data_IF_446009824180
#
_entry.id   IF_446009824180
#
_cell.length_a   1.000
_cell.length_b   1.000
_cell.length_c   1.000
_cell.angle_alpha   90.00
_cell.angle_beta   90.00
_cell.angle_gamma   90.00
#
_symmetry.space_group_name_H-M   'P 1'
#
loop_
_entity.id
_entity.type
_entity.pdbx_description
1 polymer ?
#
# COMPACT_ATOMS: atom_id res chain seq x y z
N UNK A 1 -17.79 -6.47 5.59
CA UNK A 1 -16.96 -7.15 6.10
C UNK A 1 -16.04 -6.08 7.53
N UNK A 2 -16.25 -6.60 8.37
CA UNK A 2 -15.04 -6.04 9.46
C UNK A 2 -13.77 -7.33 9.31
N UNK A 3 -13.15 -6.90 8.34
CA UNK A 3 -11.61 -7.45 8.46
C UNK A 3 -10.82 -7.20 9.95
N UNK A 4 -11.08 -8.53 10.37
CA UNK A 4 -10.20 -8.46 12.13
C UNK A 4 -8.43 -7.96 11.95
N UNK A 5 -8.31 -8.25 10.39
CA UNK A 5 -7.38 -7.83 9.95
C UNK A 5 -6.65 -6.32 10.10
N UNK A 6 -7.30 -5.49 9.45
CA UNK A 6 -6.98 -4.35 9.91
C UNK A 6 -7.29 -3.30 10.78
N UNK A 7 -8.09 -4.00 11.91
CA UNK A 7 -8.76 -3.07 13.21
C UNK A 7 -8.06 -2.96 13.72
N UNK A 8 -6.82 -3.71 14.18
CA UNK A 8 -5.63 -3.32 15.20
C UNK A 8 -4.43 -2.84 14.23
N UNK A 9 -3.90 -1.66 15.06
CA UNK A 9 -3.02 -0.89 14.34
C UNK A 9 -1.96 -1.56 13.88
N UNK A 10 -1.29 -2.74 14.56
CA UNK A 10 -0.34 -3.42 13.97
C UNK A 10 -0.42 -4.41 12.62
N UNK A 11 -2.11 -5.04 12.64
CA UNK A 11 -2.22 -5.97 11.46
C UNK A 11 -2.30 -4.87 10.12
N UNK A 12 -2.62 -3.76 10.36
CA UNK A 12 -2.51 -2.65 9.31
C UNK A 12 -1.25 -2.65 8.82
N UNK A 13 -0.38 -1.93 10.12
CA UNK A 13 0.88 -1.63 9.24
C UNK A 13 1.75 -2.68 8.74
N UNK A 14 1.38 -4.35 9.00
CA UNK A 14 2.02 -5.51 8.89
C UNK A 14 1.51 -5.58 7.19
N UNK A 15 0.43 -5.14 7.14
CA UNK A 15 0.00 -5.30 5.68
C UNK A 15 0.51 -4.23 4.64
N UNK A 16 0.64 -2.84 5.25
CA UNK A 16 0.88 -1.95 4.41
C UNK A 16 2.75 -2.01 3.85
N UNK A 17 3.33 -2.34 5.18
CA UNK A 17 4.52 -2.97 5.05
C UNK A 17 4.93 -3.92 4.34
N UNK A 18 4.10 -5.29 3.95
CA UNK A 18 3.97 -6.60 3.03
C UNK A 18 4.20 -5.95 1.89
N UNK A 19 2.76 -5.25 1.51
CA UNK A 19 2.71 -4.28 -0.23
C UNK A 19 3.60 -3.67 -0.59
N UNK A 20 3.86 -2.52 0.52
CA UNK A 20 5.49 -1.39 -0.14
C UNK A 20 6.56 -2.53 -0.46
N UNK A 21 7.31 -3.67 0.15
CA UNK A 21 8.32 -4.45 -0.24
C UNK A 21 7.88 -5.00 -1.85
N UNK A 22 6.84 -6.08 -1.94
CA UNK A 22 6.23 -6.54 -3.00
C UNK A 22 6.70 -5.03 -4.07
N UNK A 23 5.91 -4.13 -3.87
CA UNK A 23 6.12 -2.83 -4.84
C UNK A 23 7.80 -2.66 -5.23
N UNK A 24 8.39 -2.15 -4.09
CA UNK A 24 9.94 -2.10 -4.03
C UNK A 24 10.54 -3.32 -5.01
N UNK A 25 10.78 -4.25 -4.40
CA UNK A 25 11.23 -5.70 -5.08
C UNK A 25 10.77 -6.29 -6.25
N UNK A 26 9.96 -5.71 -6.91
CA UNK A 26 9.72 -6.24 -8.70
C UNK A 26 10.71 -5.59 -9.29
N UNK A 27 11.19 -7.11 -9.96
CA UNK A 27 12.11 -7.02 -11.21
C UNK A 27 11.33 -7.07 -12.42
N UNK A 28 10.62 -8.21 -12.70
CA UNK A 28 10.14 -8.56 -13.88
C UNK A 28 9.13 -9.77 -13.27
N UNK A 29 7.80 -10.00 -13.97
CA UNK A 29 6.80 -10.96 -14.39
C UNK A 29 6.85 -11.14 -15.49
N UNK A 30 6.50 -12.48 -16.37
CA UNK A 30 5.54 -13.01 -17.59
C UNK A 30 4.45 -13.54 -17.17
N UNK A 31 3.56 -13.11 -17.50
CA UNK A 31 2.20 -14.41 -17.74
C UNK A 31 1.72 -14.10 -18.88
N UNK A 32 1.53 -15.43 -19.87
CA UNK A 32 1.12 -15.75 -21.10
C UNK A 32 1.68 -14.83 -21.93
N UNK A 33 1.44 -13.65 -23.04
CA UNK A 33 2.52 -13.24 -23.88
C UNK A 33 2.28 -11.33 -23.45
N UNK A 34 2.08 -11.50 -22.33
CA UNK A 34 2.45 -10.20 -21.66
C UNK A 34 3.47 -10.18 -20.54
N UNK A 35 4.75 -9.42 -20.64
CA UNK A 35 6.02 -9.08 -19.72
C UNK A 35 6.16 -7.58 -19.16
N UNK A 36 6.60 -7.38 -17.78
CA UNK A 36 6.72 -6.60 -17.62
C UNK A 36 8.06 -6.57 -16.14
N UNK A 37 8.71 -5.81 -17.20
CA UNK A 37 10.00 -5.71 -16.31
C UNK A 37 10.43 -3.80 -15.46
N UNK A 38 10.89 -4.17 -14.67
CA UNK A 38 11.22 -3.04 -13.53
C UNK A 38 11.34 -1.84 -14.63
N UNK A 39 12.18 -1.73 -15.64
CA UNK A 39 12.35 -0.76 -16.37
C UNK A 39 11.26 -0.39 -17.43
N UNK A 40 10.56 -1.17 -17.18
CA UNK A 40 8.99 -0.31 -18.06
C UNK A 40 8.41 0.39 -17.18
N UNK A 41 8.41 0.56 -15.90
CA UNK A 41 7.77 1.13 -14.92
C UNK A 41 8.05 2.49 -14.64
N UNK A 42 7.54 3.63 -15.00
CA UNK A 42 7.44 4.60 -14.81
C UNK A 42 6.91 5.08 -13.49
N UNK A 43 5.53 5.02 -12.85
CA UNK A 43 5.50 5.26 -11.29
C UNK A 43 5.23 3.72 -10.44
N UNK A 44 5.03 3.99 -9.20
CA UNK A 44 4.50 2.78 -8.88
C UNK A 44 3.93 3.76 -7.87
N UNK A 45 2.49 3.38 -7.51
CA UNK A 45 1.29 3.32 -6.81
C UNK A 45 0.69 2.60 -6.16
N UNK A 46 0.76 2.58 -4.84
CA UNK A 46 -0.80 1.41 -3.86
C UNK A 46 -1.31 2.78 -3.76
N UNK A 47 -3.19 2.15 -4.07
CA UNK A 47 -4.00 2.61 -4.09
C UNK A 47 -4.45 1.94 -2.84
N UNK A 48 -5.27 2.97 -1.73
CA UNK A 48 -5.20 2.23 -0.45
C UNK A 48 -6.99 2.65 -0.80
N UNK A 49 -7.95 1.18 -0.40
CA UNK A 49 -9.31 2.04 -0.09
C UNK A 49 -9.78 1.68 1.32
N UNK A 50 -10.24 2.79 1.40
CA UNK A 50 -11.36 2.33 3.16
C UNK A 50 -12.61 2.82 3.27
N UNK A 51 -12.58 2.16 4.32
CA UNK A 51 -14.06 2.57 4.83
C UNK A 51 -14.20 3.85 5.25
N UNK A 52 -15.56 4.06 5.06
CA UNK A 52 -15.86 5.53 6.26
C UNK A 52 -16.07 5.45 7.32
N UNK A 53 -15.70 4.74 8.28
CA UNK A 53 -15.48 4.42 9.33
C UNK A 53 -13.92 5.25 10.12
N UNK A 54 -14.68 5.65 11.48
CA UNK A 54 -13.39 6.78 12.04
C UNK A 54 -12.49 6.14 12.22
N UNK A 55 -11.27 6.61 11.60
CA UNK A 55 -9.65 6.04 12.02
C UNK A 55 -9.44 6.54 13.51
N UNK A 56 -8.70 5.44 13.88
CA UNK A 56 -8.29 6.32 15.56
C UNK A 56 -6.98 7.09 15.47
N UNK A 57 -6.31 7.63 16.49
CA UNK A 57 -5.09 8.49 16.30
C UNK A 57 -4.31 7.21 15.50
N UNK A 58 -3.98 6.26 16.40
CA UNK A 58 -2.65 5.10 16.08
C UNK A 58 -2.48 4.91 15.12
N UNK A 59 -4.03 4.71 14.15
CA UNK A 59 -4.20 4.01 12.91
C UNK A 59 -4.10 5.28 12.13
N UNK A 60 -4.26 6.60 11.95
CA UNK A 60 -3.34 7.63 11.15
C UNK A 60 -2.46 7.89 11.42
N UNK A 61 -2.01 7.73 12.72
CA UNK A 61 -0.13 8.27 12.47
C UNK A 61 0.66 7.11 11.67
N UNK A 62 0.49 5.84 12.05
CA UNK A 62 0.66 5.04 11.71
C UNK A 62 0.46 4.91 10.03
N UNK A 63 -0.69 5.67 9.19
CA UNK A 63 -0.51 5.55 8.02
C UNK A 63 0.14 6.71 7.51
N UNK A 64 0.46 7.76 8.39
CA UNK A 64 0.97 8.98 7.74
C UNK A 64 2.84 8.45 7.88
N UNK A 65 3.10 7.62 8.95
CA UNK A 65 4.28 7.18 8.62
C UNK A 65 4.84 6.37 7.23
N UNK A 66 3.75 5.56 7.22
CA UNK A 66 4.06 4.47 6.06
C UNK A 66 4.00 5.32 4.53
N UNK A 67 3.01 6.19 4.57
CA UNK A 67 3.00 7.54 3.52
C UNK A 67 4.25 8.01 3.23
N UNK A 68 4.83 8.83 3.98
CA UNK A 68 6.61 9.21 4.19
C UNK A 68 7.35 7.86 3.88
N UNK A 69 7.43 6.87 4.36
CA UNK A 69 8.10 5.93 4.19
C UNK A 69 8.09 5.59 2.64
N UNK A 70 6.80 4.92 1.88
CA UNK A 70 6.80 4.65 0.92
C UNK A 70 7.34 5.80 -0.12
N UNK A 71 7.16 7.18 0.23
CA UNK A 71 7.41 8.30 -0.43
C UNK A 71 8.98 8.34 -0.70
N UNK A 72 9.87 8.08 0.06
CA UNK A 72 11.07 7.78 0.25
C UNK A 72 11.85 6.24 -1.06
N UNK A 73 11.09 5.38 -0.98
CA UNK A 73 10.69 4.18 -1.76
C UNK A 73 10.80 4.74 -3.19
N UNK A 74 10.48 5.59 -3.76
CA UNK A 74 9.43 6.05 -4.66
C UNK A 74 8.20 5.62 -5.08
N UNK A 75 7.24 5.36 -3.94
CA UNK A 75 6.31 4.98 -4.21
C UNK A 75 5.14 6.17 -3.88
N UNK A 76 4.55 5.93 -5.02
CA UNK A 76 3.04 7.27 -4.43
C UNK A 76 1.99 6.41 -3.43
N UNK A 77 1.47 7.09 -2.61
CA UNK A 77 0.43 5.85 -2.00
C UNK A 77 -0.88 7.08 -2.32
N UNK A 78 -1.76 6.58 -2.41
CA UNK A 78 -3.18 7.26 -3.07
C UNK A 78 -3.95 6.57 -1.89
N UNK A 79 -5.06 7.20 -1.34
CA UNK A 79 -6.39 7.05 -0.12
C UNK A 79 -7.42 7.11 -1.21
N UNK A 80 -8.70 6.24 -1.11
CA UNK A 80 -10.03 6.25 -1.26
C UNK A 80 -10.95 6.17 -0.31
N UNK A 81 -11.81 7.08 0.11
CA UNK A 81 -12.44 6.58 1.50
C UNK A 81 -13.76 6.29 0.18
N UNK A 82 -14.71 4.75 0.74
CA UNK A 82 -15.74 4.78 0.37
C UNK A 82 -17.21 5.33 0.84
N UNK A 83 -17.55 5.84 0.26
CA UNK A 83 -19.37 6.76 0.83
C UNK A 83 -20.13 5.75 1.32
#
# INVERSE_FOLDING_TARGET
>A
MTSKTYTSGSGLNNVLNKYERVIEDFDKYELDKVKLENKDIENRILKIVINNEPLNKSQMENLKKFVEEAGKNGIKVEAVILK
#
